data_IF_273118008130
#
_entry.id   IF_273118008130
#
_cell.length_a   1.000
_cell.length_b   1.000
_cell.length_c   1.000
_cell.angle_alpha   90.00
_cell.angle_beta   90.00
_cell.angle_gamma   90.00
#
_symmetry.space_group_name_H-M   'P 1'
#
loop_
_entity.id
_entity.type
_entity.pdbx_description
1 polymer ?
#
# COMPACT_ATOMS: atom_id res chain seq x y z
N UNK A 1 -4.18 -1.98 -8.84
CA UNK A 1 -4.33 -3.20 -9.42
C UNK A 1 -6.00 -3.23 -9.97
N UNK A 2 -6.27 -3.93 -11.07
CA UNK A 2 -7.70 -3.87 -11.52
C UNK A 2 -7.77 -5.38 -11.60
N UNK A 3 -9.08 -5.38 -11.00
CA UNK A 3 -9.63 -7.09 -11.42
C UNK A 3 -11.07 -7.05 -12.18
N UNK A 4 -11.01 -7.72 -13.44
CA UNK A 4 -12.34 -8.23 -13.73
C UNK A 4 -13.29 -8.75 -13.28
N UNK A 5 -14.63 -8.60 -13.70
CA UNK A 5 -15.62 -9.44 -13.45
C UNK A 5 -15.62 -10.88 -12.99
N UNK A 6 -15.68 -11.29 -11.88
CA UNK A 6 -15.56 -12.75 -11.35
C UNK A 6 -13.77 -12.97 -11.10
N UNK A 7 -13.14 -12.15 -11.43
CA UNK A 7 -11.73 -12.39 -11.09
C UNK A 7 -11.23 -12.47 -9.91
N UNK A 8 -10.05 -13.76 -9.91
CA UNK A 8 -9.71 -14.33 -8.21
C UNK A 8 -7.97 -13.67 -8.54
N UNK A 9 -7.64 -12.79 -7.95
CA UNK A 9 -6.15 -13.15 -7.47
C UNK A 9 -5.80 -13.66 -6.11
N UNK A 10 -4.50 -13.76 -5.95
CA UNK A 10 -4.01 -14.54 -4.62
C UNK A 10 -2.73 -13.35 -4.59
N UNK A 11 -2.43 -12.59 -3.65
CA UNK A 11 -1.30 -11.70 -3.25
C UNK A 11 -0.88 -11.58 -2.45
N UNK A 12 0.30 -12.05 -1.65
CA UNK A 12 0.98 -11.80 -0.45
C UNK A 12 1.23 -10.82 0.00
N UNK A 13 0.65 -10.38 1.41
CA UNK A 13 0.69 -8.94 1.97
C UNK A 13 0.92 -8.94 3.26
N UNK A 14 2.28 -8.13 3.78
CA UNK A 14 2.79 -8.11 5.26
C UNK A 14 1.24 -7.53 5.81
N UNK A 15 1.78 -7.57 7.49
CA UNK A 15 0.62 -7.24 8.15
C UNK A 15 0.49 -5.70 7.86
N UNK A 16 -0.87 -5.34 8.23
CA UNK A 16 -0.19 -3.78 8.20
C UNK A 16 -0.57 -3.22 6.90
N UNK A 17 -0.74 -3.76 6.03
CA UNK A 17 -1.08 -3.17 4.64
C UNK A 17 -2.29 -3.10 4.13
N UNK A 18 -2.49 -1.58 3.93
CA UNK A 18 -4.03 -1.07 3.48
C UNK A 18 -4.63 -1.57 2.06
N UNK A 19 -5.46 -2.01 1.88
CA UNK A 19 -6.57 -2.31 0.71
C UNK A 19 -7.50 -1.24 0.94
N UNK A 20 -7.28 -0.21 -0.50
CA UNK A 20 -8.12 0.96 -0.54
C UNK A 20 -9.05 0.37 -2.02
N UNK A 21 -10.57 0.69 -1.80
CA UNK A 21 -11.63 0.30 -2.77
C UNK A 21 -11.15 1.90 -3.91
N UNK A 22 -11.25 1.75 -4.62
CA UNK A 22 -10.87 2.71 -5.65
C UNK A 22 -12.28 2.81 -6.82
N UNK A 23 -12.49 1.88 -7.23
CA UNK A 23 -13.68 2.00 -8.11
C UNK A 23 -14.66 0.45 -8.01
N UNK A 24 -15.77 0.65 -8.27
CA UNK A 24 -16.31 -0.81 -8.36
C UNK A 24 -16.75 -1.71 -6.65
N UNK A 25 -17.55 -2.41 -7.32
CA UNK A 25 -18.02 -3.65 -5.94
C UNK A 25 -17.10 -4.66 -5.12
N UNK A 26 -17.47 -4.50 -4.18
CA UNK A 26 -16.60 -5.65 -2.91
C UNK A 26 -15.67 -6.24 -3.40
N UNK A 27 -14.57 -5.99 -2.87
CA UNK A 27 -13.35 -7.00 -3.43
C UNK A 27 -13.90 -7.92 -1.73
N UNK A 28 -13.52 -9.21 -1.86
CA UNK A 28 -13.37 -10.24 -0.76
C UNK A 28 -11.85 -10.61 -0.81
N UNK A 29 -11.23 -10.07 0.92
CA UNK A 29 -10.30 -10.04 0.80
C UNK A 29 -10.48 -11.60 1.69
N UNK A 30 -9.92 -13.06 1.36
CA UNK A 30 -9.58 -13.92 2.41
C UNK A 30 -7.91 -14.48 2.38
N UNK A 31 -8.08 -14.04 4.19
CA UNK A 31 -6.95 -14.88 4.60
C UNK A 31 -6.54 -15.87 4.83
N UNK A 32 -5.88 -16.95 4.18
CA UNK A 32 -5.29 -18.35 4.78
C UNK A 32 -4.53 -18.44 6.12
N UNK A 33 -4.80 -17.96 7.65
CA UNK A 33 -4.05 -18.46 8.66
C UNK A 33 -4.76 -20.06 8.75
N UNK A 34 -3.08 -20.84 8.97
CA UNK A 34 -3.48 -21.67 9.66
C UNK A 34 -3.11 -21.69 11.15
N UNK A 35 -4.24 -21.79 11.94
CA UNK A 35 -4.05 -21.80 13.46
C UNK A 35 -4.56 -23.77 13.48
N UNK A 36 -3.18 -24.23 13.27
CA UNK A 36 -2.79 -25.47 13.57
C UNK A 36 -3.51 -25.69 12.13
N UNK A 37 -4.74 -27.25 12.51
CA UNK A 37 -5.28 -28.08 11.72
C UNK A 37 -6.43 -27.00 10.99
N UNK A 38 -7.00 -26.12 11.53
CA UNK A 38 -8.38 -25.22 11.30
C UNK A 38 -7.42 -23.70 10.63
N UNK A 39 -7.75 -24.13 9.09
CA UNK A 39 -8.01 -22.70 8.25
C UNK A 39 -9.14 -22.10 8.24
N UNK A 40 -8.85 -20.79 8.50
CA UNK A 40 -10.40 -20.29 8.66
C UNK A 40 -10.11 -19.03 7.38
N UNK A 41 -10.72 -18.46 6.35
CA UNK A 41 -11.23 -17.59 5.53
C UNK A 41 -12.13 -16.45 5.78
N UNK A 42 -11.23 -15.29 6.82
CA UNK A 42 -12.13 -14.15 6.52
C UNK A 42 -13.01 -13.11 5.67
N UNK A 43 -14.23 -13.38 5.15
CA UNK A 43 -14.89 -12.78 3.88
C UNK A 43 -14.87 -10.84 4.04
N UNK A 44 -14.42 -9.95 3.60
CA UNK A 44 -14.60 -8.74 4.10
C UNK A 44 -14.43 -8.04 2.74
N UNK A 45 -15.74 -7.45 2.81
CA UNK A 45 -16.01 -6.19 1.22
C UNK A 45 -15.99 -5.13 1.51
N UNK A 46 -14.51 -4.85 0.63
CA UNK A 46 -14.48 -3.56 0.20
C UNK A 46 -14.67 -2.86 -0.96
N UNK A 47 -15.52 -1.78 -0.58
CA UNK A 47 -16.14 -0.98 -1.20
C UNK A 47 -15.40 -0.02 -1.87
N UNK A 48 -16.18 1.52 -2.92
CA UNK A 48 -15.10 2.26 -2.89
C UNK A 48 -15.50 3.16 -2.38
N UNK A 49 -14.02 3.92 -1.69
CA UNK A 49 -13.74 4.76 -0.46
C UNK A 49 -13.78 4.00 0.42
N UNK A 50 -14.32 2.51 0.48
CA UNK A 50 -13.57 2.15 2.22
C UNK A 50 -12.10 1.33 2.32
N UNK A 51 -11.71 1.52 3.10
CA UNK A 51 -10.25 0.71 3.06
C UNK A 51 -10.46 -0.31 4.22
N UNK A 52 -9.57 -1.51 4.42
CA UNK A 52 -9.44 -2.70 5.24
C UNK A 52 -7.83 -2.52 5.36
N UNK A 53 -7.41 -3.20 6.48
CA UNK A 53 -6.00 -2.63 7.37
C UNK A 53 -6.15 -4.67 7.47
N UNK A 54 -4.99 -5.01 6.89
CA UNK A 54 -4.52 -6.48 6.70
C UNK A 54 -3.87 -6.65 8.08
N UNK A 55 -4.70 -7.16 9.00
CA UNK A 55 -4.43 -7.71 10.32
C UNK A 55 -3.16 -7.84 10.63
N UNK A 56 -2.53 -9.45 10.03
CA UNK A 56 -1.59 -10.39 10.74
C UNK A 56 -0.65 -10.66 9.24
N UNK A 57 -1.11 -10.44 8.07
CA UNK A 57 -0.55 -10.59 6.75
C UNK A 57 -0.50 -11.96 6.14
N UNK A 58 0.03 -12.50 5.01
CA UNK A 58 0.28 -13.10 4.49
C UNK A 58 -0.51 -13.70 3.36
N UNK A 59 -1.18 -14.86 2.64
CA UNK A 59 -1.71 -15.06 1.18
C UNK A 59 -3.23 -14.36 1.89
N UNK A 60 -3.26 -13.35 0.72
CA UNK A 60 -4.68 -12.39 0.68
C UNK A 60 -5.25 -13.14 -0.74
N UNK A 61 -6.52 -14.14 -1.03
CA UNK A 61 -7.42 -14.21 -1.96
C UNK A 61 -8.33 -12.60 -2.19
N UNK A 62 -8.31 -11.47 -3.57
CA UNK A 62 -8.52 -11.07 -3.71
C UNK A 62 -9.94 -11.45 -4.91
N UNK A 63 -11.14 -11.34 -4.35
CA UNK A 63 -12.37 -11.93 -5.69
C UNK A 63 -12.47 -10.45 -5.87
N UNK A 64 -13.50 -10.05 -6.91
CA UNK A 64 -14.00 -9.33 -7.27
C UNK A 64 -15.44 -9.33 -8.23
N UNK A 65 -16.49 -9.14 -7.45
CA UNK A 65 -17.96 -9.21 -7.50
C UNK A 65 -18.09 -8.68 -8.95
N UNK A 66 -17.65 -7.60 -9.69
CA UNK A 66 -17.85 -6.63 -10.66
C UNK A 66 -16.39 -6.25 -10.78
N UNK A 67 -16.21 -5.74 -12.01
CA UNK A 67 -14.80 -4.84 -12.59
C UNK A 67 -14.54 -3.56 -11.49
N UNK A 68 -13.51 -4.01 -10.11
CA UNK A 68 -13.20 -3.11 -9.56
C UNK A 68 -11.70 -2.70 -9.85
N UNK A 69 -11.39 -1.90 -9.18
CA UNK A 69 -9.90 -1.36 -9.10
C UNK A 69 -9.60 -0.79 -7.36
N UNK A 70 -8.29 -1.56 -7.38
CA UNK A 70 -8.06 -1.82 -6.15
C UNK A 70 -6.74 -0.96 -5.59
N UNK A 71 -6.64 -0.43 -4.97
CA UNK A 71 -5.08 0.35 -4.40
C UNK A 71 -4.58 -0.68 -3.18
N UNK A 72 -3.51 -0.86 -2.94
CA UNK A 72 -2.71 -1.37 -1.72
C UNK A 72 -1.43 -0.63 -1.62
N UNK A 73 -1.68 -0.36 -0.54
CA UNK A 73 -0.59 0.10 0.46
C UNK A 73 0.13 -0.14 0.99
N UNK A 74 1.50 -0.51 1.23
CA UNK A 74 2.16 -1.22 1.50
C UNK A 74 3.03 -0.54 3.39
N UNK A 75 2.89 -1.10 4.35
CA UNK A 75 3.35 -0.31 5.81
C UNK A 75 4.97 -0.12 5.08
N UNK A 76 5.38 1.39 5.35
CA UNK A 76 6.10 1.80 5.43
C UNK A 76 7.21 1.78 6.43
N UNK A 77 8.62 1.31 6.37
CA UNK A 77 8.82 1.25 7.54
C UNK A 77 9.60 2.49 8.17
N UNK A 78 9.72 2.67 9.37
CA UNK A 78 10.14 3.78 10.04
C UNK A 78 11.47 4.73 9.09
N UNK A 79 12.60 3.79 8.59
CA UNK A 79 13.98 3.45 8.08
C UNK A 79 13.19 4.18 6.60
N UNK A 80 12.51 4.07 5.92
CA UNK A 80 12.02 4.48 4.64
C UNK A 80 11.58 5.95 5.15
N UNK A 81 10.43 6.26 5.77
CA UNK A 81 9.99 7.40 5.84
C UNK A 81 11.39 8.47 6.42
N UNK A 82 12.64 8.26 7.17
CA UNK A 82 13.86 8.98 7.35
C UNK A 82 14.34 8.96 6.00
N UNK A 83 14.57 7.68 5.19
CA UNK A 83 15.53 8.08 4.06
C UNK A 83 14.75 9.03 3.49
N UNK A 84 13.45 8.92 3.19
CA UNK A 84 12.36 10.11 2.41
C UNK A 84 12.43 11.44 3.03
N UNK A 85 12.41 11.93 4.11
CA UNK A 85 13.02 13.23 4.85
C UNK A 85 14.25 13.52 4.80
N UNK A 86 15.45 12.33 5.06
CA UNK A 86 16.75 12.94 4.89
C UNK A 86 17.21 13.56 3.48
N UNK A 87 16.53 12.62 2.10
CA UNK A 87 16.64 12.87 1.11
C UNK A 87 16.17 14.37 0.24
N UNK A 88 14.82 14.77 1.09
CA UNK A 88 14.31 15.89 1.10
C UNK A 88 15.24 17.14 1.54
N UNK A 89 15.91 16.75 3.10
CA UNK A 89 16.87 17.76 3.52
C UNK A 89 18.05 17.73 2.66
N UNK A 90 18.86 16.58 2.40
CA UNK A 90 20.02 17.21 1.44
C UNK A 90 19.94 17.86 -0.02
N UNK A 91 18.60 17.75 -0.43
CA UNK A 91 18.43 18.58 -1.69
C UNK A 91 17.88 19.90 -1.50
N UNK A 92 17.57 20.21 0.05
CA UNK A 92 17.07 21.47 0.84
C UNK A 92 18.61 22.20 0.63
N UNK A 93 19.50 21.36 1.48
CA UNK A 93 20.79 21.89 1.49
C UNK A 93 21.59 22.13 0.37
N UNK A 94 21.54 20.93 -0.58
CA UNK A 94 22.26 21.48 -1.89
C UNK A 94 21.88 22.83 -2.70
N UNK A 95 20.56 23.08 -2.83
CA UNK A 95 20.11 23.97 -2.99
C UNK A 95 20.19 25.45 -2.20
N UNK A 96 20.86 25.43 -0.94
CA UNK A 96 21.13 26.53 -0.31
C UNK A 96 22.51 26.60 -0.50
N UNK A 97 23.58 25.98 -0.43
CA UNK A 97 24.61 26.04 -0.87
C UNK A 97 25.04 26.37 -2.58
N UNK A 98 24.30 26.45 -3.74
CA UNK A 98 24.01 26.03 -4.70
C UNK A 98 23.75 27.80 -4.92
N UNK A 99 22.85 28.53 -3.64
CA UNK A 99 22.54 29.69 -3.58
C UNK A 99 23.49 30.51 -3.58
N UNK A 100 24.03 30.12 -2.47
CA UNK A 100 25.70 30.59 -1.75
C UNK A 100 26.21 31.02 -2.73
N UNK A 101 26.78 29.56 -3.21
CA UNK A 101 28.31 29.48 -4.14
C UNK A 101 28.03 30.73 -5.43
N UNK A 102 26.58 30.64 -5.90
CA UNK A 102 26.13 31.65 -6.84
C UNK A 102 26.60 33.24 -6.46
N UNK A 103 26.14 33.52 -5.11
CA UNK A 103 26.35 34.51 -4.46
C UNK A 103 27.46 35.32 -4.66
N UNK A 104 28.37 34.44 -4.05
CA UNK A 104 29.98 34.61 -3.98
C UNK A 104 30.85 34.52 -5.01
N UNK A 105 30.32 34.11 -6.49
CA UNK A 105 30.90 34.11 -7.45
C UNK A 105 30.44 34.79 -8.47
N UNK A 106 29.67 35.94 -8.09
CA UNK A 106 28.82 37.29 -8.74
C UNK A 106 28.57 38.30 -7.98
N UNK A 107 29.65 38.25 -6.96
CA UNK A 107 30.13 39.53 -6.29
C UNK A 107 31.68 39.80 -6.17
#
# INVERSE_FOLDING_TARGET
MSLSSGEIRVVYLPPRAVIVGVKGHAAVVERVDGLGEASFSLCTPVRQGETYVVAYGGQVLLRAAQCTQLRVILPQSQAQLWRKRLSRVCKAVQRSVHALSRRVQGA
#
